data_IF_539407494511
#
_entry.id   IF_539407494511
#
_cell.length_a   1.000
_cell.length_b   1.000
_cell.length_c   1.000
_cell.angle_alpha   90.00
_cell.angle_beta   90.00
_cell.angle_gamma   90.00
#
_symmetry.space_group_name_H-M   'P 1'
#
loop_
_entity.id
_entity.type
_entity.pdbx_description
1 polymer ?
#
# COMPACT_ATOMS: atom_id res chain seq x y z
N UNK A 1 1.56 22.72 2.50
CA UNK A 1 2.76 21.66 3.04
C UNK A 1 3.51 21.89 1.69
N UNK A 2 5.20 21.98 1.47
CA UNK A 2 6.24 22.08 1.05
C UNK A 2 7.10 20.54 1.13
N UNK A 3 6.48 19.66 0.06
CA UNK A 3 7.24 18.52 -0.05
C UNK A 3 8.69 18.62 -0.61
N UNK A 4 9.30 18.17 0.26
CA UNK A 4 10.86 17.78 -0.61
C UNK A 4 11.05 16.54 -0.84
N UNK A 5 11.71 16.45 -2.51
CA UNK A 5 11.87 15.33 -2.73
C UNK A 5 13.36 14.82 -2.86
N UNK A 6 13.66 13.67 -1.95
CA UNK A 6 15.26 13.40 -2.23
C UNK A 6 15.54 11.90 -3.79
N UNK A 7 15.63 11.91 -4.03
CA UNK A 7 16.39 10.74 -4.72
C UNK A 7 17.68 11.03 -4.80
N UNK A 8 18.38 9.53 -4.45
CA UNK A 8 19.58 9.58 -4.66
C UNK A 8 20.02 8.99 -5.79
N UNK A 9 20.61 10.19 -6.94
CA UNK A 9 20.68 10.08 -8.29
C UNK A 9 22.28 9.53 -7.97
N UNK A 10 23.03 8.19 -8.24
CA UNK A 10 24.53 8.05 -8.65
C UNK A 10 24.99 8.91 -9.32
N UNK A 11 25.45 10.10 -9.24
CA UNK A 11 26.30 11.01 -10.80
C UNK A 11 27.48 10.07 -10.47
N UNK A 12 28.36 9.27 -11.28
CA UNK A 12 29.57 8.70 -10.86
C UNK A 12 30.28 10.00 -12.30
N UNK A 13 30.36 11.20 -11.68
CA UNK A 13 31.19 12.38 -12.31
C UNK A 13 32.77 12.12 -12.05
N UNK A 14 33.12 10.89 -12.96
CA UNK A 14 34.45 11.72 -13.02
C UNK A 14 34.98 12.70 -13.44
N UNK A 15 35.32 13.65 -12.69
CA UNK A 15 35.89 15.16 -12.92
C UNK A 15 37.62 14.83 -13.40
N UNK A 16 37.81 15.23 -14.76
CA UNK A 16 38.51 15.59 -15.50
C UNK A 16 39.10 17.12 -15.08
N UNK A 17 39.94 17.40 -14.56
CA UNK A 17 40.72 18.87 -14.84
C UNK A 17 41.03 18.93 -16.10
N UNK A 18 40.54 19.91 -16.88
CA UNK A 18 40.95 20.09 -18.32
C UNK A 18 41.74 21.34 -18.17
N UNK A 19 42.98 21.46 -18.65
CA UNK A 19 43.79 22.34 -18.74
C UNK A 19 43.70 22.74 -20.38
N UNK A 20 43.77 24.04 -20.47
CA UNK A 20 43.71 24.65 -21.65
C UNK A 20 44.84 24.43 -22.73
N UNK A 21 44.33 24.55 -23.85
CA UNK A 21 45.27 24.59 -24.96
C UNK A 21 44.92 24.52 -26.20
N UNK A 22 44.64 25.82 -27.03
CA UNK A 22 43.98 25.60 -28.37
C UNK A 22 44.67 25.06 -29.52
N UNK A 23 43.89 25.40 -30.85
CA UNK A 23 43.88 24.24 -31.43
C UNK A 23 45.14 24.32 -32.70
N UNK A 24 45.48 23.58 -33.52
CA UNK A 24 46.06 23.02 -34.79
C UNK A 24 45.25 21.92 -35.67
N UNK A 25 44.77 22.05 -36.68
CA UNK A 25 44.86 21.58 -37.73
C UNK A 25 45.77 20.51 -38.30
N UNK A 26 44.94 19.14 -38.79
CA UNK A 26 45.64 18.21 -39.12
C UNK A 26 44.70 16.86 -39.39
N UNK A 27 44.28 16.64 -40.77
CA UNK A 27 43.69 15.17 -41.28
C UNK A 27 44.96 14.43 -40.66
N UNK A 28 44.38 13.32 -40.31
CA UNK A 28 45.25 11.60 -41.28
C UNK A 28 43.65 10.71 -40.55
N UNK A 29 42.95 9.55 -41.47
CA UNK A 29 42.11 8.79 -40.36
C UNK A 29 43.62 7.75 -40.34
N UNK A 30 42.80 7.34 -39.14
CA UNK A 30 43.26 6.27 -38.54
C UNK A 30 42.49 5.57 -37.59
N UNK A 31 42.79 3.93 -38.47
CA UNK A 31 41.73 2.37 -38.44
C UNK A 31 41.47 2.73 -36.51
N UNK A 32 40.56 2.37 -35.89
CA UNK A 32 40.10 2.49 -34.52
C UNK A 32 40.44 1.03 -34.20
N UNK A 33 40.85 -0.20 -33.93
CA UNK A 33 40.92 -1.27 -33.29
C UNK A 33 39.83 -1.44 -32.25
N UNK A 34 38.74 -2.33 -32.49
CA UNK A 34 37.67 -2.76 -31.58
C UNK A 34 38.13 -3.07 -29.80
N UNK A 35 38.32 -2.13 -29.22
CA UNK A 35 38.09 -2.24 -27.48
C UNK A 35 37.61 -3.53 -27.07
N UNK A 36 38.06 -4.52 -26.49
CA UNK A 36 37.19 -5.61 -26.13
C UNK A 36 36.44 -5.37 -25.08
N UNK A 37 35.17 -6.02 -25.22
CA UNK A 37 33.91 -5.95 -24.60
C UNK A 37 33.77 -5.81 -23.15
N UNK A 38 32.99 -4.60 -22.53
CA UNK A 38 32.36 -4.75 -21.69
C UNK A 38 31.37 -5.70 -21.73
N UNK A 39 31.53 -6.70 -21.19
CA UNK A 39 30.50 -7.70 -20.62
C UNK A 39 29.64 -7.05 -19.63
N UNK A 40 28.65 -6.48 -20.21
CA UNK A 40 27.37 -5.89 -19.51
C UNK A 40 27.21 -7.64 -19.02
N UNK A 41 27.43 -7.76 -17.68
CA UNK A 41 26.86 -8.30 -16.47
C UNK A 41 25.24 -8.04 -16.54
N UNK A 42 24.49 -8.64 -16.88
CA UNK A 42 23.03 -8.13 -16.46
C UNK A 42 22.99 -9.50 -15.56
N UNK A 43 22.76 -8.52 -14.65
CA UNK A 43 22.17 -8.87 -12.92
C UNK A 43 21.21 -9.21 -13.24
N UNK A 44 20.97 -10.42 -12.99
CA UNK A 44 19.86 -11.51 -13.37
C UNK A 44 19.00 -10.31 -11.62
N UNK A 45 18.24 -9.73 -11.85
CA UNK A 45 17.58 -9.17 -10.92
C UNK A 45 16.68 -10.06 -10.64
N UNK A 46 16.79 -10.56 -9.34
CA UNK A 46 16.10 -11.58 -8.33
C UNK A 46 14.95 -11.05 -8.48
N UNK A 47 13.76 -11.67 -9.42
CA UNK A 47 12.04 -11.34 -9.32
C UNK A 47 11.96 -11.56 -7.40
N UNK A 48 11.20 -10.56 -7.23
CA UNK A 48 10.97 -10.82 -5.80
C UNK A 48 9.43 -11.29 -5.32
N UNK A 49 9.81 -12.76 -4.58
CA UNK A 49 8.35 -13.94 -4.77
C UNK A 49 7.38 -12.87 -3.70
N UNK A 50 6.19 -13.18 -4.49
CA UNK A 50 5.15 -12.74 -3.48
C UNK A 50 4.78 -13.38 -2.33
N UNK A 51 4.44 -12.63 -1.73
CA UNK A 51 3.95 -13.44 -0.45
C UNK A 51 2.55 -12.90 0.09
N UNK A 52 1.88 -13.29 0.53
CA UNK A 52 0.34 -13.08 1.28
C UNK A 52 0.35 -13.36 2.82
N UNK A 53 -0.13 -12.24 2.98
CA UNK A 53 0.35 -11.30 4.51
C UNK A 53 -1.42 -11.68 5.03
N UNK A 54 -1.31 -11.99 6.74
CA UNK A 54 -2.25 -12.39 7.58
C UNK A 54 -2.09 -11.70 8.79
N UNK A 55 -3.41 -10.78 9.05
CA UNK A 55 -3.49 -9.71 10.18
C UNK A 55 -2.83 -11.08 11.33
N UNK A 56 -2.33 -10.56 12.50
CA UNK A 56 -1.81 -11.39 13.84
C UNK A 56 -3.32 -11.96 14.43
N UNK A 57 -2.94 -13.33 15.58
CA UNK A 57 -4.71 -13.03 15.96
C UNK A 57 -5.01 -12.07 16.84
N UNK A 58 -4.08 -11.06 17.23
CA UNK A 58 -4.71 -10.45 18.04
C UNK A 58 -4.42 -8.91 17.29
N UNK A 59 -5.25 -8.58 16.16
CA UNK A 59 -5.17 -7.16 15.25
C UNK A 59 -4.68 -5.93 16.31
N UNK A 60 -5.50 -5.85 17.28
CA UNK A 60 -5.41 -4.36 18.16
C UNK A 60 -4.03 -4.35 18.49
N UNK A 61 -2.94 -5.36 18.32
CA UNK A 61 -1.75 -5.08 18.77
C UNK A 61 -0.66 -4.55 17.92
N UNK A 62 -1.05 -4.45 16.68
CA UNK A 62 -0.62 -3.77 15.49
C UNK A 62 -0.93 -2.21 15.73
N UNK A 63 -1.75 -1.96 16.97
CA UNK A 63 -2.17 -0.85 17.04
C UNK A 63 -1.93 0.11 18.47
N UNK A 64 -1.00 -0.51 19.07
CA UNK A 64 -0.25 -0.39 20.24
C UNK A 64 0.78 0.46 19.76
N UNK A 65 0.58 1.70 20.80
CA UNK A 65 1.30 3.14 20.57
C UNK A 65 1.41 3.26 19.42
N UNK A 66 0.19 3.58 18.44
CA UNK A 66 -0.26 4.18 17.15
C UNK A 66 -0.62 5.48 17.01
N UNK A 67 -0.13 5.88 16.18
CA UNK A 67 -0.25 7.90 16.49
C UNK A 67 -1.14 7.80 14.87
N UNK A 68 -2.14 8.17 14.71
CA UNK A 68 -2.83 8.40 13.51
C UNK A 68 -3.45 9.73 12.99
N UNK A 69 -3.57 9.94 11.79
CA UNK A 69 -4.15 10.93 11.24
C UNK A 69 -5.25 10.58 10.53
N UNK A 70 -6.21 11.66 10.58
CA UNK A 70 -7.47 11.27 9.48
C UNK A 70 -7.54 12.57 8.39
N UNK A 71 -7.96 11.95 7.29
CA UNK A 71 -8.19 12.89 6.20
C UNK A 71 -10.04 12.79 5.88
N UNK A 72 -10.07 13.99 5.42
CA UNK A 72 -11.81 14.35 5.18
C UNK A 72 -11.63 14.48 3.98
N UNK A 73 -12.31 14.77 3.15
CA UNK A 73 -12.54 15.12 1.70
C UNK A 73 -14.01 15.29 1.26
N UNK A 74 -14.62 16.12 1.60
CA UNK A 74 -16.13 16.46 1.15
C UNK A 74 -17.27 15.35 1.86
N UNK A 75 -17.94 14.36 0.99
CA UNK A 75 -18.60 13.92 1.40
C UNK A 75 -18.34 12.27 1.56
N UNK A 76 -16.66 12.06 1.73
CA UNK A 76 -16.12 10.77 1.90
C UNK A 76 -16.23 10.58 3.30
N UNK A 77 -16.00 9.34 3.69
CA UNK A 77 -15.97 8.67 5.33
C UNK A 77 -14.63 9.14 5.75
N UNK A 78 -14.43 9.65 6.72
CA UNK A 78 -13.08 9.60 7.06
C UNK A 78 -12.36 8.81 6.96
N UNK A 79 -10.93 8.99 6.57
CA UNK A 79 -10.08 7.90 6.64
C UNK A 79 -9.00 7.84 7.07
N UNK A 80 -8.81 6.85 8.13
CA UNK A 80 -7.57 7.33 9.10
C UNK A 80 -6.31 6.60 8.57
N UNK A 81 -5.03 6.94 9.25
CA UNK A 81 -4.14 6.61 8.97
C UNK A 81 -2.69 6.91 9.82
N UNK A 82 -1.74 5.92 9.54
CA UNK A 82 -0.54 6.09 10.89
C UNK A 82 0.32 7.64 10.24
N UNK A 83 0.63 8.45 11.46
CA UNK A 83 1.60 9.52 11.04
C UNK A 83 2.40 9.19 10.58
N UNK A 84 2.83 9.61 9.40
CA UNK A 84 4.26 9.61 8.70
C UNK A 84 5.42 9.57 9.66
N UNK A 85 5.64 10.72 10.30
CA UNK A 85 6.53 11.77 10.86
C UNK A 85 6.62 10.88 12.33
N UNK A 86 5.61 10.47 13.12
CA UNK A 86 6.16 9.38 14.42
C UNK A 86 6.45 8.22 14.03
N UNK A 87 5.36 7.53 12.70
CA UNK A 87 6.26 6.56 12.28
C UNK A 87 7.87 5.90 12.04
N UNK A 88 8.17 7.22 11.38
CA UNK A 88 9.90 7.51 10.78
C UNK A 88 10.54 7.19 12.38
N UNK A 89 10.14 8.32 13.21
CA UNK A 89 10.31 8.03 14.62
C UNK A 89 10.63 6.95 15.51
N UNK A 90 9.94 6.23 14.98
CA UNK A 90 9.70 5.01 15.65
C UNK A 90 10.43 3.57 14.73
N UNK A 91 10.58 3.78 14.10
CA UNK A 91 11.15 2.95 12.53
C UNK A 91 11.78 2.50 13.44
N UNK A 92 12.93 2.67 14.24
CA UNK A 92 14.09 1.52 15.09
C UNK A 92 13.51 0.46 16.17
N UNK A 93 12.37 0.95 16.06
CA UNK A 93 11.34 -0.43 17.37
C UNK A 93 11.00 -1.14 16.43
N UNK A 94 10.72 -0.98 15.39
CA UNK A 94 10.02 -2.40 14.30
C UNK A 94 11.15 -3.40 14.19
N UNK A 95 10.12 -4.79 14.29
CA UNK A 95 11.08 -5.41 13.43
C UNK A 95 10.95 -5.28 11.60
N UNK A 96 12.22 -5.47 11.03
CA UNK A 96 11.52 -5.14 9.72
C UNK A 96 12.90 -5.59 9.05
N UNK A 97 12.37 -7.60 8.77
CA UNK A 97 13.09 -8.23 7.88
C UNK A 97 13.72 -7.63 6.63
N UNK A 98 13.11 -6.61 6.05
CA UNK A 98 13.79 -5.96 4.98
C UNK A 98 14.99 -4.58 5.22
N UNK A 99 14.94 -4.80 6.16
CA UNK A 99 15.90 -3.41 6.40
C UNK A 99 15.29 -2.08 6.20
N UNK A 100 14.36 -1.61 5.77
CA UNK A 100 14.14 -0.77 4.36
C UNK A 100 13.80 0.40 5.87
N UNK A 101 13.51 0.49 6.55
CA UNK A 101 13.42 1.69 7.59
C UNK A 101 14.47 1.92 8.21
N UNK A 102 15.70 1.11 8.24
CA UNK A 102 16.95 1.72 8.18
C UNK A 102 17.65 2.32 7.37
N UNK A 103 17.96 1.46 6.16
CA UNK A 103 17.91 2.17 4.61
C UNK A 103 17.50 3.05 4.25
N UNK A 104 16.43 3.58 4.63
CA UNK A 104 15.35 5.29 4.04
C UNK A 104 16.03 5.84 5.61
N UNK A 105 16.39 5.56 6.08
CA UNK A 105 16.74 6.63 7.58
C UNK A 105 18.28 6.80 6.94
N UNK A 106 19.25 6.35 6.67
CA UNK A 106 20.45 6.34 6.46
C UNK A 106 21.02 6.78 5.09
N UNK A 107 20.11 6.85 4.01
CA UNK A 107 19.82 7.76 2.73
C UNK A 107 19.47 8.27 2.63
N UNK A 108 18.59 9.28 3.59
CA UNK A 108 17.15 10.19 3.47
C UNK A 108 16.83 10.28 2.25
N UNK A 109 16.27 9.13 2.12
CA UNK A 109 15.71 8.26 0.56
C UNK A 109 14.64 8.01 0.65
N UNK A 110 13.68 8.72 -0.32
CA UNK A 110 12.14 8.37 0.00
C UNK A 110 11.72 7.31 -1.23
N UNK A 111 12.73 6.27 -1.76
CA UNK A 111 13.05 5.79 -3.04
C UNK A 111 14.51 5.03 -3.39
N UNK A 112 14.33 3.74 -3.04
CA UNK A 112 15.10 2.82 -3.33
C UNK A 112 15.23 2.07 -4.47
N UNK A 113 15.18 2.12 -5.89
CA UNK A 113 14.80 1.29 -6.54
C UNK A 113 15.27 -0.11 -6.21
N UNK A 114 14.14 -1.02 -6.92
CA UNK A 114 14.30 -2.01 -6.49
C UNK A 114 14.63 -3.05 -4.35
N UNK A 115 14.47 -2.11 -4.12
CA UNK A 115 15.06 -2.25 -2.29
C UNK A 115 13.11 -1.29 -1.43
N UNK A 116 13.11 -0.45 -1.84
CA UNK A 116 12.33 0.55 -0.88
C UNK A 116 11.36 1.18 -2.00
N UNK A 117 9.91 1.01 -2.55
CA UNK A 117 9.43 1.92 -3.66
C UNK A 117 8.64 2.74 -3.14
N UNK A 118 8.82 3.38 -1.96
CA UNK A 118 7.90 4.34 -1.65
C UNK A 118 6.96 4.59 -1.04
N UNK A 119 6.62 3.59 -0.35
CA UNK A 119 5.11 2.95 0.11
C UNK A 119 5.08 3.53 1.56
N UNK A 120 5.57 3.95 2.24
CA UNK A 120 6.17 4.22 3.65
C UNK A 120 4.97 5.75 3.96
N UNK A 121 5.15 6.13 2.42
CA UNK A 121 4.36 7.39 2.68
C UNK A 121 3.33 7.68 1.77
N UNK A 122 1.99 8.94 2.08
CA UNK A 122 1.40 8.82 1.15
C UNK A 122 1.55 10.39 0.42
N UNK A 123 1.56 9.92 -1.41
CA UNK A 123 1.79 10.90 -2.01
C UNK A 123 0.96 11.46 -2.71
N UNK A 124 1.10 12.60 -2.86
CA UNK A 124 -0.26 13.57 -3.57
C UNK A 124 -0.86 13.34 -4.93
N UNK A 125 -0.51 12.37 -5.71
CA UNK A 125 -1.89 11.84 -6.38
C UNK A 125 -2.63 10.61 -6.07
N UNK A 126 -2.34 10.71 -5.05
CA UNK A 126 -3.34 9.51 -3.71
C UNK A 126 -4.37 10.26 -3.50
N UNK A 127 -4.14 11.83 -3.11
CA UNK A 127 -5.10 12.98 -2.69
C UNK A 127 -6.03 13.12 -3.74
N UNK A 128 -5.44 13.38 -4.75
CA UNK A 128 -6.10 13.91 -6.15
C UNK A 128 -6.92 12.74 -6.21
N UNK A 129 -6.73 11.20 -6.86
CA UNK A 129 -7.67 10.41 -6.87
C UNK A 129 -9.05 10.60 -5.72
N UNK A 130 -8.60 10.43 -4.41
CA UNK A 130 -9.64 10.60 -3.39
C UNK A 130 -10.45 11.93 -3.46
N UNK A 131 -10.24 12.79 -4.19
CA UNK A 131 -11.08 13.61 -4.58
C UNK A 131 -11.61 13.88 -5.70
N UNK A 132 -11.22 13.66 -6.64
CA UNK A 132 -12.19 12.74 -7.93
C UNK A 132 -13.42 11.54 -7.78
N UNK A 133 -12.93 10.52 -6.76
CA UNK A 133 -13.55 9.74 -6.30
C UNK A 133 -14.98 10.34 -5.64
N UNK A 134 -14.82 11.16 -4.54
CA UNK A 134 -15.85 12.31 -4.14
C UNK A 134 -16.90 12.55 -5.31
N UNK A 135 -16.32 13.53 -6.41
CA UNK A 135 -17.00 13.99 -6.86
C UNK A 135 -17.42 13.70 -8.07
N UNK A 136 -16.92 12.22 -8.18
CA UNK A 136 -17.48 11.89 -9.20
C UNK A 136 -18.97 10.58 -8.70
N UNK A 137 -18.70 10.38 -7.02
CA UNK A 137 -19.28 9.15 -6.56
C UNK A 137 -19.37 8.07 -6.84
N UNK A 138 -18.38 7.82 -7.36
CA UNK A 138 -17.84 6.05 -7.79
C UNK A 138 -18.41 5.00 -6.03
N UNK A 139 -18.95 4.31 -6.87
CA UNK A 139 -19.92 2.75 -6.15
C UNK A 139 -18.66 1.25 -6.12
N UNK A 140 -18.62 1.44 -5.24
CA UNK A 140 -18.19 0.06 -4.74
C UNK A 140 -18.80 -0.82 -4.28
N UNK A 141 -20.32 -0.77 -3.79
CA UNK A 141 -21.11 -1.61 -3.13
C UNK A 141 -20.42 -2.98 -4.68
N UNK A 142 -20.87 -4.04 -3.78
CA UNK A 142 -20.60 -5.69 -4.56
C UNK A 142 -19.49 -5.61 -5.51
N UNK A 143 -18.26 -4.99 -5.55
CA UNK A 143 -17.06 -4.89 -6.31
C UNK A 143 -15.97 -5.32 -5.43
N UNK A 144 -15.46 -6.34 -6.34
CA UNK A 144 -13.74 -6.58 -6.10
C UNK A 144 -12.93 -5.51 -6.73
N UNK A 145 -12.06 -5.22 -5.61
CA UNK A 145 -11.39 -3.98 -5.87
C UNK A 145 -9.89 -4.58 -5.67
N UNK A 146 -8.83 -3.82 -6.47
CA UNK A 146 -7.16 -4.67 -6.50
C UNK A 146 -6.81 -2.74 -6.05
N UNK A 147 -6.04 -2.65 -5.03
CA UNK A 147 -5.18 -1.51 -4.36
C UNK A 147 -3.55 -2.04 -5.13
N UNK A 148 -3.06 -1.33 -6.34
CA UNK A 148 -1.88 -1.98 -6.48
C UNK A 148 -0.88 -1.04 -6.52
N UNK A 149 0.38 -1.55 -5.94
CA UNK A 149 1.03 -0.61 -5.30
C UNK A 149 0.69 0.26 -4.15
N UNK A 150 -0.30 0.31 -3.37
CA UNK A 150 -1.10 0.61 -2.50
C UNK A 150 -0.70 1.12 -1.27
N UNK A 151 0.77 1.15 -0.67
CA UNK A 151 1.79 1.60 0.10
C UNK A 151 0.43 1.92 1.37
N UNK A 152 0.12 3.28 1.42
CA UNK A 152 -0.96 3.48 3.37
C UNK A 152 -2.12 2.45 3.08
N UNK A 153 -2.90 1.94 1.57
CA UNK A 153 -4.13 1.49 1.12
C UNK A 153 -5.17 2.37 1.30
N UNK A 154 -5.13 3.70 0.77
CA UNK A 154 -6.29 4.76 1.46
C UNK A 154 -7.00 4.12 0.81
N UNK A 155 -6.82 4.07 -0.88
CA UNK A 155 -8.01 3.75 -1.86
C UNK A 155 -8.78 2.63 -1.85
N UNK A 156 -7.94 1.72 -0.92
CA UNK A 156 -8.59 -0.02 -1.02
C UNK A 156 -9.36 0.59 0.00
N UNK A 157 -8.73 1.07 1.60
CA UNK A 157 -9.77 1.49 2.45
C UNK A 157 -11.39 2.44 2.09
N UNK A 158 -11.50 3.30 1.75
CA UNK A 158 -11.93 3.85 0.84
C UNK A 158 -13.41 2.95 0.53
N UNK A 159 -12.54 2.23 -0.50
CA UNK A 159 -13.86 0.89 -1.28
C UNK A 159 -14.10 0.02 -0.43
N UNK A 160 -13.53 -0.23 0.62
CA UNK A 160 -14.07 -0.94 2.01
C UNK A 160 -15.00 -0.56 2.54
N UNK A 161 -14.96 1.12 3.09
CA UNK A 161 -16.09 1.88 3.40
C UNK A 161 -17.28 1.95 2.79
N UNK A 162 -16.96 1.69 1.39
CA UNK A 162 -17.87 2.32 0.27
C UNK A 162 -18.62 0.99 0.14
N UNK A 163 -18.20 -0.28 0.58
CA UNK A 163 -19.42 -1.40 0.21
C UNK A 163 -18.76 -2.38 -0.29
N UNK A 164 -17.14 -2.19 -0.97
CA UNK A 164 -16.71 -2.97 -2.00
C UNK A 164 -16.70 -4.42 -0.94
N UNK A 165 -16.86 -5.26 -1.49
CA UNK A 165 -17.34 -6.96 -1.49
C UNK A 165 -16.10 -7.49 -0.72
N UNK A 166 -15.01 -7.49 -1.73
CA UNK A 166 -13.54 -7.31 -1.36
C UNK A 166 -12.53 -6.74 -1.92
N UNK A 167 -11.40 -6.39 -0.85
CA UNK A 167 -10.25 -5.43 -1.23
C UNK A 167 -8.82 -6.33 -0.79
N UNK A 168 -8.10 -6.36 -2.47
CA UNK A 168 -6.91 -6.25 -2.08
C UNK A 168 -5.95 -5.77 -2.18
N UNK A 169 -4.90 -5.60 -1.21
CA UNK A 169 -3.90 -4.69 -1.13
C UNK A 169 -2.64 -5.59 -1.56
N UNK A 170 -1.73 -4.84 -2.37
CA UNK A 170 -0.34 -5.24 -3.07
C UNK A 170 0.57 -3.86 -3.10
N UNK A 171 1.28 -4.58 -2.22
CA UNK A 171 2.72 -3.39 -2.69
C UNK A 171 4.14 -4.07 -2.99
N UNK A 172 5.40 -3.61 -3.36
CA UNK A 172 6.38 -4.47 -3.63
C UNK A 172 6.96 -4.40 -2.19
N UNK A 173 6.90 -4.11 -1.36
CA UNK A 173 7.55 -4.00 0.21
C UNK A 173 7.02 -4.96 1.28
N UNK A 174 7.18 -6.11 1.99
CA UNK A 174 6.25 -6.78 2.80
C UNK A 174 6.17 -5.86 4.48
N UNK A 175 7.01 -4.82 4.57
CA UNK A 175 7.49 -4.14 5.61
C UNK A 175 6.36 -2.88 5.51
N UNK A 176 5.92 -2.55 4.19
CA UNK A 176 4.91 -2.00 4.48
C UNK A 176 3.40 -2.47 4.57
N UNK A 177 3.39 -3.47 3.55
CA UNK A 177 2.34 -4.65 3.85
C UNK A 177 1.73 -4.20 5.40
N UNK A 178 2.96 -4.75 6.56
CA UNK A 178 2.66 -4.79 7.78
C UNK A 178 2.53 -4.17 8.07
N UNK A 179 3.39 -2.90 8.41
CA UNK A 179 3.76 -1.40 9.64
C UNK A 179 2.85 -1.06 8.75
N UNK A 180 2.14 -0.73 7.87
CA UNK A 180 1.50 0.62 7.20
C UNK A 180 0.10 0.16 6.97
N UNK A 181 -0.09 -1.07 5.86
CA UNK A 181 -1.23 -0.79 5.08
C UNK A 181 -2.24 -1.87 6.10
N UNK A 182 -1.69 -3.06 6.56
CA UNK A 182 -2.54 -3.25 7.44
C UNK A 182 -3.21 -2.78 8.64
N UNK A 183 -2.35 -1.67 9.41
CA UNK A 183 -2.67 -1.45 10.37
C UNK A 183 -3.71 -0.43 10.21
N UNK A 184 -3.34 0.92 8.88
CA UNK A 184 -4.38 1.55 8.42
C UNK A 184 -6.04 0.86 8.71
N UNK A 185 -5.67 -0.22 7.50
CA UNK A 185 -6.96 -1.07 7.59
C UNK A 185 -7.81 -1.24 8.21
N UNK A 186 -6.77 -1.77 9.55
CA UNK A 186 -7.48 -2.20 10.84
C UNK A 186 -8.16 -1.04 11.49
N UNK A 187 -6.87 0.20 11.35
CA UNK A 187 -7.94 1.36 12.00
C UNK A 187 -9.47 1.66 11.66
N UNK A 188 -9.62 2.18 9.64
CA UNK A 188 -10.94 2.27 9.52
C UNK A 188 -11.56 1.11 9.73
N UNK A 189 -11.42 -0.36 9.93
CA UNK A 189 -12.60 -0.83 10.29
C UNK A 189 -13.11 -1.03 12.04
N UNK A 190 -12.44 -0.48 12.99
CA UNK A 190 -12.41 -0.67 14.22
C UNK A 190 -13.45 0.30 14.34
N UNK A 191 -13.47 1.76 14.06
CA UNK A 191 -14.20 2.72 14.50
C UNK A 191 -15.39 2.57 13.89
N UNK A 192 -15.68 1.89 12.46
CA UNK A 192 -16.85 1.92 11.94
C UNK A 192 -17.78 0.53 13.02
N UNK A 193 -17.07 -0.17 13.45
CA UNK A 193 -17.59 -1.25 14.69
C UNK A 193 -18.23 -0.81 15.78
N UNK A 194 -17.13 0.31 16.57
CA UNK A 194 -17.94 1.08 17.30
C UNK A 194 -19.03 1.81 17.05
N UNK A 195 -19.26 2.67 16.02
CA UNK A 195 -20.38 3.55 15.39
C UNK A 195 -21.30 3.11 15.49
N UNK A 196 -21.12 1.61 14.89
CA UNK A 196 -22.60 0.73 14.69
C UNK A 196 -23.01 0.29 16.35
N UNK A 197 -22.23 -0.30 16.90
CA UNK A 197 -22.81 -0.32 18.10
C UNK A 197 -23.12 0.79 18.88
N UNK A 198 -22.86 2.12 18.95
CA UNK A 198 -23.49 3.16 20.05
C UNK A 198 -24.30 3.58 18.97
N UNK A 199 -24.86 3.02 17.62
CA UNK A 199 -26.10 3.47 17.03
C UNK A 199 -26.95 2.22 17.45
N UNK A 200 -26.94 1.15 17.95
CA UNK A 200 -28.06 0.04 18.12
C UNK A 200 -28.06 -0.03 19.69
N UNK A 201 -27.02 0.54 20.55
CA UNK A 201 -27.61 0.80 21.94
C UNK A 201 -28.71 1.77 22.11
N UNK A 202 -28.34 3.04 20.85
CA UNK A 202 -29.30 4.08 20.87
C UNK A 202 -30.21 4.24 20.13
N UNK A 203 -30.93 2.73 19.58
CA UNK A 203 -31.84 2.29 18.84
C UNK A 203 -32.70 1.93 20.18
N UNK A 204 -31.89 0.77 20.81
CA UNK A 204 -32.30 0.37 21.57
C UNK A 204 -33.14 1.16 23.21
N UNK A 205 -32.75 1.75 22.99
CA UNK A 205 -33.57 2.84 24.57
C UNK A 205 -35.26 3.39 24.16
N UNK A 206 -35.71 2.43 23.81
CA UNK A 206 -37.39 2.96 24.27
C UNK A 206 -37.33 3.98 25.13
N UNK A 207 -38.07 4.83 25.04
CA UNK A 207 -38.82 5.78 26.21
C UNK A 207 -39.61 5.02 26.86
N UNK A 208 -39.20 5.04 28.31
CA UNK A 208 -39.65 4.16 29.30
C UNK A 208 -40.56 5.11 30.04
N UNK A 209 -41.73 5.02 30.51
CA UNK A 209 -42.33 5.64 30.99
C UNK A 209 -42.25 6.36 31.84
N UNK A 210 -41.91 7.50 32.40
CA UNK A 210 -41.43 8.20 33.40
C UNK A 210 -43.26 7.69 34.55
N UNK A 211 -43.06 6.83 35.30
CA UNK A 211 -44.23 6.95 36.84
C UNK A 211 -42.93 7.99 37.78
N UNK A 212 -44.30 9.09 37.99
CA UNK A 212 -43.38 9.97 39.23
C UNK A 212 -43.47 8.74 40.39
N UNK A 213 -42.19 9.11 41.37
CA UNK A 213 -42.49 8.72 42.61
C UNK A 213 -41.33 9.59 42.91
N UNK A 214 -42.33 10.69 44.10
CA UNK A 214 -41.09 11.33 44.98
C UNK A 214 -40.91 10.50 46.48
N UNK A 215 -39.44 10.45 46.93
CA UNK A 215 -39.48 10.34 48.31
C UNK A 215 -37.79 10.32 47.85
N UNK A 216 -37.39 11.51 49.30
CA UNK A 216 -36.61 11.45 49.64
C UNK A 216 -35.46 10.99 49.73
N UNK A 217 -34.49 12.71 49.95
CA UNK A 217 -32.95 11.87 50.48
C UNK A 217 -32.48 11.43 51.89
N UNK A 218 -31.23 10.49 51.50
CA UNK A 218 -30.09 10.34 52.59
C UNK A 218 -28.65 10.16 52.11
N UNK A 219 -28.10 11.37 52.13
CA UNK A 219 -26.62 11.13 51.93
C UNK A 219 -26.27 10.05 52.86
N UNK A 220 -25.34 9.47 52.53
CA UNK A 220 -24.05 8.62 53.39
C UNK A 220 -22.62 8.88 52.65
N UNK A 221 -21.34 9.16 52.41
CA UNK A 221 -20.24 9.27 52.50
C UNK A 221 -19.77 7.90 52.96
N UNK A 222 -19.01 7.32 52.67
CA UNK A 222 -17.47 6.77 53.64
C UNK A 222 -17.05 5.30 52.61
N UNK A 223 -16.19 4.94 52.25
CA UNK A 223 -14.46 5.00 52.59
C UNK A 223 -13.99 3.62 52.75
N UNK A 224 -12.94 3.49 52.31
CA UNK A 224 -12.06 2.31 52.80
C UNK A 224 -12.20 1.01 52.18
N UNK A 225 -11.51 -0.10 51.89
CA UNK A 225 -10.13 -0.01 52.11
C UNK A 225 -9.38 -1.31 51.25
N UNK A 226 -8.03 -1.47 51.15
CA UNK A 226 -7.14 -2.05 50.46
C UNK A 226 -7.39 -3.69 51.23
N UNK A 227 -6.79 -4.41 50.79
CA UNK A 227 -6.12 -5.63 51.09
C UNK A 227 -6.35 -6.73 49.92
N UNK A 228 -4.69 -6.59 49.01
CA UNK A 228 -3.56 -7.37 49.28
C UNK A 228 -4.01 -8.67 49.53
N UNK A 229 -3.49 -9.88 48.86
CA UNK A 229 -2.32 -10.89 48.64
C UNK A 229 -2.65 -11.95 47.64
N UNK A 230 -1.60 -11.75 46.79
CA UNK A 230 -0.87 -13.27 46.92
C UNK A 230 -1.22 -14.83 46.94
N UNK A 231 -1.29 -15.41 45.98
CA UNK A 231 -0.28 -16.77 45.91
C UNK A 231 -1.08 -17.47 44.87
N UNK A 232 0.04 -18.19 44.01
CA UNK A 232 1.10 -18.99 44.37
C UNK A 232 1.97 -18.98 42.81
N UNK A 233 3.19 -19.38 43.02
CA UNK A 233 3.95 -20.04 41.30
C UNK A 233 3.83 -21.25 42.75
N UNK A 234 3.57 -22.25 41.20
CA UNK A 234 4.36 -23.75 41.04
C UNK A 234 3.54 -24.47 40.09
N UNK A 235 3.96 -24.62 38.94
CA UNK A 235 4.43 -25.85 38.72
C UNK A 235 5.76 -25.97 37.57
N UNK A 236 6.10 -25.40 37.54
CA UNK A 236 7.31 -26.07 36.04
C UNK A 236 7.28 -27.03 36.62
N UNK A 237 7.65 -28.41 35.24
CA UNK A 237 8.23 -29.22 35.17
C UNK A 237 7.86 -30.31 33.89
N UNK A 238 8.75 -30.66 32.87
CA UNK A 238 9.48 -31.41 32.04
C UNK A 238 8.48 -32.64 31.66
N UNK A 239 8.85 -32.01 30.21
CA UNK A 239 8.69 -33.52 29.55
C UNK A 239 9.79 -32.93 27.74
N UNK A 240 11.17 -32.99 27.99
CA UNK A 240 12.10 -33.33 27.05
C UNK A 240 11.72 -34.73 26.54
N UNK A 241 11.28 -34.81 25.10
CA UNK A 241 11.95 -36.24 24.35
C UNK A 241 11.64 -35.99 22.97
N UNK A 242 11.92 -35.56 21.72
CA UNK A 242 12.38 -36.38 20.49
C UNK A 242 12.74 -35.08 19.52
N UNK A 243 13.76 -34.75 19.20
CA UNK A 243 14.16 -34.72 17.66
C UNK A 243 13.82 -36.50 17.02
N UNK A 244 12.87 -35.49 15.83
CA UNK A 244 13.02 -36.05 14.74
C UNK A 244 12.93 -35.21 13.55
N UNK A 245 14.35 -34.98 12.85
CA UNK A 245 14.58 -33.55 11.60
C UNK A 245 13.88 -34.37 10.26
N UNK A 246 12.50 -33.93 10.26
CA UNK A 246 12.17 -33.54 8.84
C UNK A 246 11.94 -32.65 8.25
N UNK A 247 13.13 -32.44 7.29
CA UNK A 247 12.96 -31.21 6.44
C UNK A 247 11.82 -30.99 4.86
N UNK A 248 11.42 -29.94 5.53
CA UNK A 248 9.96 -29.73 5.24
C UNK A 248 9.34 -28.01 5.67
N UNK A 249 10.03 -27.09 4.82
CA UNK A 249 9.25 -25.90 5.18
C UNK A 249 8.13 -26.09 5.34
N UNK A 250 6.98 -25.31 6.25
CA UNK A 250 6.16 -25.51 6.75
C UNK A 250 5.11 -24.34 5.79
N UNK A 251 4.38 -24.87 4.95
CA UNK A 251 3.59 -24.26 4.47
C UNK A 251 2.56 -23.81 5.79
N UNK A 252 2.30 -22.50 5.99
CA UNK A 252 1.51 -21.87 6.80
C UNK A 252 0.24 -22.17 6.29
N UNK A 253 -0.68 -23.21 7.28
CA UNK A 253 -1.45 -23.54 7.27
C UNK A 253 -2.66 -21.94 7.80
N UNK A 254 -3.67 -21.59 6.51
CA UNK A 254 -4.48 -20.30 6.77
C UNK A 254 -5.24 -20.94 7.86
N UNK A 255 -4.84 -20.16 8.91
CA UNK A 255 -5.37 -20.13 10.53
C UNK A 255 -6.29 -19.06 9.85
N UNK A 256 -7.62 -19.88 9.91
CA UNK A 256 -9.05 -18.48 9.11
C UNK A 256 -8.79 -17.44 10.73
N UNK A 257 -8.82 -16.12 10.48
CA UNK A 257 -9.04 -15.23 11.28
C UNK A 257 -10.71 -15.69 11.81
N UNK A 258 -11.00 -16.05 13.07
CA UNK A 258 -12.44 -16.23 13.25
C UNK A 258 -12.49 -14.48 12.77
N UNK A 259 -13.65 -15.18 11.59
CA UNK A 259 -14.70 -14.09 10.75
C UNK A 259 -15.89 -13.53 11.40
N UNK A 260 -15.91 -13.83 12.96
CA UNK A 260 -17.11 -13.27 14.03
C UNK A 260 -16.59 -12.06 14.22
N UNK A 261 -15.34 -12.16 14.64
CA UNK A 261 -14.28 -11.16 15.49
C UNK A 261 -14.48 -9.31 14.38
N UNK A 262 -14.32 -9.79 13.47
CA UNK A 262 -13.99 -8.47 12.22
C UNK A 262 -14.03 -9.08 10.93
N UNK A 263 -15.91 -8.89 10.72
CA UNK A 263 -16.15 -9.15 9.57
C UNK A 263 -16.10 -8.67 8.40
N UNK A 264 -15.84 -7.22 8.31
CA UNK A 264 -14.88 -6.16 7.07
C UNK A 264 -13.68 -6.80 6.87
N UNK A 265 -12.62 -7.16 7.83
CA UNK A 265 -11.33 -7.34 7.44
C UNK A 265 -11.42 -9.21 6.28
N UNK A 266 -12.52 -9.83 6.73
CA UNK A 266 -12.87 -11.14 5.91
C UNK A 266 -12.77 -10.58 4.94
N UNK A 267 -13.43 -9.74 4.21
CA UNK A 267 -13.07 -9.26 2.51
C UNK A 267 -11.64 -9.12 2.28
N UNK A 268 -10.85 -8.65 3.28
CA UNK A 268 -9.26 -8.20 2.89
C UNK A 268 -8.42 -8.93 2.63
N UNK A 269 -7.38 -9.03 1.71
CA UNK A 269 -6.02 -9.68 1.47
C UNK A 269 -5.27 -9.10 1.51
N UNK A 270 -4.00 -8.93 1.70
CA UNK A 270 -2.56 -8.28 1.27
C UNK A 270 -1.54 -9.08 1.37
N UNK A 271 -0.76 -8.59 0.01
CA UNK A 271 0.10 -8.93 -0.29
C UNK A 271 1.43 -8.07 -0.77
N UNK A 272 2.77 -8.47 -0.56
CA UNK A 272 4.03 -8.25 -1.04
C UNK A 272 4.46 -9.02 -1.88
N UNK A 273 5.61 -8.03 -2.66
CA UNK A 273 6.36 -8.35 -3.72
C UNK A 273 6.31 -7.82 -5.57
N UNK A 274 6.87 -7.85 -5.97
CA UNK A 274 6.88 -7.61 -7.26
C UNK A 274 5.66 -8.32 -8.41
N UNK A 275 5.23 -7.07 -9.12
CA UNK A 275 3.60 -7.52 -9.99
C UNK A 275 3.46 -8.46 -10.76
N UNK A 276 4.77 -9.34 -11.34
CA UNK A 276 5.29 -10.76 -11.87
C UNK A 276 4.48 -11.33 -11.36
N UNK A 277 5.23 -11.90 -9.67
CA UNK A 277 5.14 -12.83 -9.07
C UNK A 277 3.89 -12.85 -8.11
N UNK A 278 3.07 -11.54 -8.01
CA UNK A 278 2.20 -11.34 -7.41
C UNK A 278 0.53 -11.70 -8.33
N UNK A 279 0.96 -11.54 -10.01
CA UNK A 279 -0.07 -12.10 -10.99
C UNK A 279 -0.14 -13.02 -11.01
N UNK A 280 1.63 -14.04 -10.58
CA UNK A 280 1.74 -15.17 -11.11
C UNK A 280 1.01 -16.13 -9.88
N UNK A 281 1.01 -16.06 -7.96
CA UNK A 281 0.37 -15.96 -7.17
C UNK A 281 -0.75 -16.21 -7.44
N UNK A 282 -1.37 -14.89 -7.51
CA UNK A 282 -2.94 -14.64 -7.83
C UNK A 282 -3.56 -15.97 -8.86
N UNK A 283 -3.45 -15.69 -10.29
CA UNK A 283 -3.53 -16.99 -11.29
C UNK A 283 -3.09 -18.20 -11.15
N UNK A 284 -2.10 -18.78 -10.22
CA UNK A 284 -2.53 -20.21 -9.41
C UNK A 284 -3.07 -20.58 -8.29
N UNK A 285 -3.86 -19.65 -7.53
CA UNK A 285 -4.85 -19.64 -6.30
C UNK A 285 -6.49 -19.92 -7.25
N UNK A 286 -6.44 -18.69 -8.10
CA UNK A 286 -7.91 -18.53 -8.90
C UNK A 286 -7.41 -18.38 -10.08
N UNK A 287 -7.32 -18.65 -11.27
CA UNK A 287 -6.72 -18.34 -12.78
C UNK A 287 -8.33 -17.26 -13.12
N UNK A 288 -9.62 -17.49 -12.54
CA UNK A 288 -10.77 -16.49 -12.69
C UNK A 288 -10.92 -15.24 -12.36
N UNK A 289 -10.26 -15.07 -11.25
CA UNK A 289 -10.33 -13.88 -10.32
C UNK A 289 -9.97 -12.98 -11.48
N UNK A 290 -10.81 -11.72 -11.02
CA UNK A 290 -11.07 -10.37 -12.02
C UNK A 290 -11.19 -9.57 -10.79
N UNK A 291 -10.71 -7.92 -10.99
CA UNK A 291 -11.33 -6.93 -10.64
C UNK A 291 -11.95 -6.08 -11.09
N UNK A 292 -13.51 -5.85 -10.27
CA UNK A 292 -13.73 -4.84 -11.10
C UNK A 292 -13.60 -3.17 -11.42
N UNK A 293 -12.85 -2.66 -10.01
CA UNK A 293 -11.86 -1.57 -10.18
C UNK A 293 -10.42 -1.89 -9.72
N UNK A 294 -9.26 -1.38 -10.44
CA UNK A 294 -8.03 -1.61 -10.15
C UNK A 294 -7.54 -0.08 -9.71
N UNK A 295 -6.83 0.27 -8.42
CA UNK A 295 -6.50 1.58 -8.21
C UNK A 295 -4.88 1.40 -8.42
N UNK A 296 -4.27 2.43 -8.73
CA UNK A 296 -2.88 2.50 -8.87
C UNK A 296 -2.12 3.67 -8.78
N UNK A 297 -1.54 4.26 -7.47
CA UNK A 297 -1.07 5.39 -7.48
C UNK A 297 0.29 5.67 -7.83
N UNK A 298 1.19 6.87 -8.00
CA UNK A 298 2.22 6.79 -8.26
C UNK A 298 3.62 5.49 -8.55
N UNK A 299 3.00 4.69 -9.77
CA UNK A 299 3.58 3.37 -9.81
C UNK A 299 3.99 3.59 -11.42
N UNK A 300 4.00 4.53 -11.85
CA UNK A 300 4.49 4.61 -13.40
C UNK A 300 6.22 5.18 -13.56
N UNK A 301 6.69 5.57 -12.27
CA UNK A 301 7.93 6.77 -12.54
C UNK A 301 9.35 5.79 -12.47
N UNK A 302 9.28 4.24 -13.28
CA UNK A 302 10.22 3.97 -14.04
C UNK A 302 9.90 3.03 -14.76
N UNK A 303 10.18 3.13 -15.87
CA UNK A 303 9.91 2.66 -17.55
C UNK A 303 10.53 0.99 -17.01
N UNK A 304 11.23 0.31 -16.84
CA UNK A 304 11.74 -0.72 -16.69
C UNK A 304 10.23 -1.40 -15.74
N UNK A 305 9.74 -1.08 -14.88
CA UNK A 305 8.52 -1.63 -14.93
C UNK A 305 6.93 -1.42 -15.26
N UNK A 306 7.42 -1.07 -16.39
CA UNK A 306 5.62 -0.67 -17.50
C UNK A 306 5.26 -2.00 -17.93
N UNK A 307 6.17 -2.99 -18.37
CA UNK A 307 5.69 -4.23 -18.87
C UNK A 307 4.77 -5.00 -18.19
N UNK A 308 5.47 -5.08 -16.48
CA UNK A 308 5.16 -5.91 -15.25
C UNK A 308 3.99 -5.40 -15.26
N UNK A 309 3.63 -3.99 -14.90
CA UNK A 309 2.62 -3.27 -14.22
C UNK A 309 1.11 -3.57 -15.54
N UNK A 310 1.39 -3.49 -16.98
CA UNK A 310 0.47 -3.46 -17.67
C UNK A 310 0.26 -5.06 -18.13
N UNK A 311 1.05 -6.22 -17.93
CA UNK A 311 0.97 -7.36 -18.04
C UNK A 311 -0.17 -7.61 -16.74
N UNK A 312 -0.35 -7.41 -15.63
CA UNK A 312 -0.93 -7.49 -14.35
C UNK A 312 -2.38 -6.66 -14.39
N UNK A 313 -2.15 -6.16 -14.67
CA UNK A 313 -3.62 -4.65 -15.08
C UNK A 313 -4.14 -5.52 -16.24
N UNK A 314 -3.72 -5.87 -17.48
CA UNK A 314 -4.27 -6.87 -18.44
C UNK A 314 -5.07 -8.23 -18.04
N UNK A 315 -4.00 -8.70 -17.12
CA UNK A 315 -4.63 -10.35 -16.75
C UNK A 315 -5.66 -10.30 -15.76
N UNK A 316 -5.13 -9.22 -14.81
CA UNK A 316 -6.92 -9.01 -13.50
C UNK A 316 -7.57 -8.04 -13.81
N UNK A 317 -7.71 -7.14 -14.64
CA UNK A 317 -8.61 -6.40 -15.08
C UNK A 317 -10.13 -7.43 -15.60
N UNK A 318 -11.65 -6.90 -15.32
CA UNK A 318 -12.22 -7.47 -15.32
C UNK A 318 -12.96 -7.05 -16.76
N UNK A 319 -13.38 -7.64 -17.25
CA UNK A 319 -14.66 -7.56 -18.93
C UNK A 319 -15.61 -5.98 -18.46
N UNK A 320 -15.07 -5.12 -18.74
CA UNK A 320 -15.90 -3.81 -18.22
C UNK A 320 -15.49 -3.37 -17.28
N UNK A 321 -14.84 -3.56 -16.38
CA UNK A 321 -13.77 -3.15 -15.28
C UNK A 321 -13.22 -2.08 -15.49
N UNK A 322 -12.63 -0.90 -14.88
CA UNK A 322 -12.04 0.71 -14.59
C UNK A 322 -10.61 -0.24 -13.67
N UNK A 323 -9.79 1.00 -14.53
CA UNK A 323 -8.50 1.04 -13.84
C UNK A 323 -7.82 2.61 -13.51
N UNK A 324 -8.20 3.13 -12.20
CA UNK A 324 -7.88 4.54 -11.75
C UNK A 324 -6.61 4.49 -11.43
N UNK A 325 -5.67 5.38 -12.94
CA UNK A 325 -4.46 5.88 -12.65
C UNK A 325 -4.22 6.85 -11.79
N UNK A 326 -3.74 6.98 -10.87
CA UNK A 326 -2.80 8.59 -10.48
C UNK A 326 -1.03 8.70 -10.54
N UNK A 327 -0.86 10.04 -11.22
CA UNK A 327 0.51 10.28 -11.40
C UNK A 327 0.60 11.43 -11.56
N UNK A 328 1.90 12.04 -11.67
CA UNK A 328 2.48 12.77 -12.21
C UNK A 328 2.56 13.15 -13.80
N UNK A 329 3.22 13.94 -14.39
CA UNK A 329 3.48 14.04 -15.72
C UNK A 329 4.44 13.41 -16.45
N UNK A 330 6.20 13.70 -15.37
CA UNK A 330 6.96 13.48 -15.16
C UNK A 330 7.42 13.10 -13.80
N UNK A 331 8.44 12.28 -13.55
CA UNK A 331 9.16 11.89 -12.31
C UNK A 331 10.60 12.04 -12.51
N UNK A 332 11.34 13.11 -11.79
CA UNK A 332 12.62 13.50 -12.04
C UNK A 332 13.48 12.53 -11.40
N UNK A 333 14.46 12.07 -12.18
CA UNK A 333 15.77 11.35 -11.43
C UNK A 333 15.58 9.97 -11.62
N UNK A 334 14.09 9.31 -12.01
CA UNK A 334 13.95 7.77 -11.98
C UNK A 334 13.30 7.90 -13.42
N UNK A 335 12.82 8.73 -14.44
CA UNK A 335 12.87 8.53 -15.99
C UNK A 335 11.28 8.24 -16.19
N UNK A 336 10.38 7.89 -15.11
CA UNK A 336 8.82 7.92 -15.46
C UNK A 336 8.39 8.68 -15.95
N UNK A 337 7.02 8.68 -16.38
CA UNK A 337 6.01 9.40 -16.69
C UNK A 337 4.73 9.35 -17.38
N UNK A 338 3.72 10.45 -17.35
CA UNK A 338 2.58 9.74 -18.00
C UNK A 338 2.77 9.48 -19.23
N UNK A 339 3.05 10.81 -20.41
CA UNK A 339 3.42 10.60 -21.17
C UNK A 339 4.53 9.37 -22.16
N UNK A 340 5.03 9.03 -21.38
CA UNK A 340 5.58 7.74 -21.81
C UNK A 340 4.53 6.38 -21.33
N UNK A 341 4.47 6.12 -20.49
CA UNK A 341 3.20 5.61 -19.81
C UNK A 341 2.41 4.98 -21.18
N UNK A 342 1.49 6.70 -21.77
CA UNK A 342 0.53 6.62 -22.90
C UNK A 342 1.07 6.11 -23.68
N UNK A 343 2.45 6.03 -24.81
CA UNK A 343 2.81 5.46 -26.02
C UNK A 343 3.00 4.17 -25.25
N UNK A 344 3.74 3.45 -24.15
CA UNK A 344 3.66 2.17 -24.17
C UNK A 344 2.84 1.60 -24.13
N UNK A 345 1.67 2.03 -23.79
CA UNK A 345 0.04 1.70 -23.70
C UNK A 345 -0.32 1.47 -24.76
N UNK A 346 -0.47 2.57 -25.65
CA UNK A 346 -0.62 2.65 -27.33
C UNK A 346 -0.16 1.72 -27.97
N UNK A 347 0.97 1.33 -27.71
CA UNK A 347 2.00 0.36 -28.67
C UNK A 347 1.64 -0.84 -28.37
N UNK A 348 0.44 -1.27 -26.97
CA UNK A 348 0.35 -2.50 -26.47
C UNK A 348 -1.04 -2.88 -27.39
N UNK A 349 -1.74 -1.76 -27.46
CA UNK A 349 -2.83 -1.72 -28.29
C UNK A 349 -4.09 -2.80 -26.85
N UNK A 350 -4.03 -2.42 -25.94
CA UNK A 350 -5.08 -3.11 -24.97
C UNK A 350 -5.48 -2.33 -24.52
N UNK A 351 -5.60 -1.21 -24.20
CA UNK A 351 -6.45 -0.06 -23.47
C UNK A 351 -6.30 1.18 -23.90
N UNK A 352 -8.23 1.65 -23.80
CA UNK A 352 -7.91 2.98 -23.94
C UNK A 352 -7.75 3.46 -22.95
N UNK A 353 -7.18 4.85 -22.45
CA UNK A 353 -6.62 6.19 -21.80
C UNK A 353 -7.55 7.42 -21.70
N UNK A 354 -8.74 7.97 -20.90
CA UNK A 354 -9.01 8.55 -20.67
C UNK A 354 -8.49 9.47 -19.42
N UNK A 355 -8.24 11.11 -19.63
CA UNK A 355 -7.17 12.08 -18.56
C UNK A 355 -8.82 12.82 -18.04
N UNK A 356 -9.13 11.89 -16.47
CA UNK A 356 -10.50 12.35 -15.52
C UNK A 356 -10.11 13.91 -15.12
N UNK A 357 -8.83 14.33 -14.66
CA UNK A 357 -8.24 15.43 -13.61
C UNK A 357 -7.02 15.65 -14.03
N UNK A 358 -6.94 17.21 -13.98
CA UNK A 358 -5.33 17.32 -14.16
C UNK A 358 -5.62 18.48 -13.09
N UNK A 359 -4.44 18.28 -12.27
CA UNK A 359 -3.61 19.48 -11.09
C UNK A 359 -2.54 20.03 -11.92
N UNK A 360 -2.38 21.39 -12.14
CA UNK A 360 -1.68 21.96 -12.51
C UNK A 360 -1.02 22.97 -11.85
N UNK A 361 -1.05 23.01 -10.62
CA UNK A 361 -0.36 23.45 -9.17
C UNK A 361 1.07 23.14 -9.11
N UNK A 362 1.75 23.83 -9.13
CA UNK A 362 3.19 22.32 -8.76
C UNK A 362 3.55 21.56 -9.73
N UNK A 363 4.02 20.09 -9.17
CA UNK A 363 4.04 19.56 -10.11
C UNK A 363 2.80 18.84 -11.02
N UNK A 364 2.98 19.17 -12.05
CA UNK A 364 1.47 18.99 -12.18
C UNK A 364 1.13 16.82 -13.00
N UNK A 365 0.17 16.86 -12.08
CA UNK A 365 -0.40 15.25 -11.89
C UNK A 365 -1.96 15.29 -12.72
N UNK A 366 -2.26 13.90 -12.75
CA UNK A 366 -3.23 13.80 -14.10
C UNK A 366 -4.02 11.99 -12.88
N UNK A 367 -5.10 12.55 -12.84
CA UNK A 367 -6.03 10.94 -12.89
C UNK A 367 -6.46 10.43 -13.81
N UNK A 368 -5.96 9.29 -14.50
CA UNK A 368 -6.54 8.58 -15.69
C UNK A 368 -7.27 7.37 -15.83
N UNK A 369 -8.58 7.59 -16.24
CA UNK A 369 -9.14 6.03 -16.78
C UNK A 369 -8.48 5.01 -17.77
N UNK A 370 -8.14 4.24 -16.88
CA UNK A 370 -7.94 3.06 -18.18
C UNK A 370 -9.53 1.63 -18.36
N UNK A 371 -9.87 1.41 -20.05
CA UNK A 371 -10.54 0.50 -20.02
C UNK A 371 -9.97 -0.09 -21.12
N UNK A 372 -10.57 -2.02 -21.39
CA UNK A 372 -10.55 -2.78 -22.57
C UNK A 372 -10.45 -2.02 -23.85
N UNK A 373 -9.68 -1.43 -24.84
CA UNK A 373 -10.11 -1.03 -26.07
C UNK A 373 -11.49 -2.05 -26.36
N UNK A 374 -12.93 -1.25 -26.44
CA UNK A 374 -13.92 -1.68 -27.52
C UNK A 374 -13.26 -2.40 -28.80
N UNK A 375 -13.20 -3.38 -29.28
CA UNK A 375 -12.99 -4.08 -30.47
C UNK A 375 -14.53 -3.83 -30.76
N UNK A 376 -13.94 -2.57 -32.00
CA UNK A 376 -15.14 -2.42 -33.01
C UNK A 376 -16.07 -3.03 -33.61
N UNK A 377 -16.92 -3.21 -33.77
CA UNK A 377 -17.47 -4.74 -34.41
C UNK A 377 -18.33 -3.76 -35.56
N UNK A 378 -16.97 -4.33 -36.33
CA UNK A 378 -17.64 -4.20 -38.03
C UNK A 378 -18.08 -5.31 -38.51
#
# INVERSE_FOLDING_TARGET
>A
MSFSFNFDVQLTTKCQQDEENQPQDGNEYSEVEPVPGITITTQDETVKAAVEHFPPATPHSLLNDAVSETITIGTLPPLNFLNESVFELTAYERDDEEMILSQTTAQCSDLISGVYEGGLKVWECTYDLLELLERDGERFAEKIVLDLGCGAGLLGILALKRGASQVHFQDYNSTVIEHVTLPNTLLNCLEEEEEEEEEEESKGKKPGKRQNNDEVIIEEEEEESMKSTEKTKSELKNKQKNEEVEDGRPHAKRQALDSSQHPKLSGCRFFSGDWTSFLSLILKEDPSLKYDIIFTSETIYNKAYYSALHNTLHRLLAPGGVIYLATKTHYFGVGGGLHLFEQFVEEKGVFDMEKLWVVEHGLQRHVVAMHFKTKDRF
#
